data_IF_333328395065
#
_entry.id   IF_333328395065
#
_cell.length_a   1.000
_cell.length_b   1.000
_cell.length_c   1.000
_cell.angle_alpha   90.00
_cell.angle_beta   90.00
_cell.angle_gamma   90.00
#
_symmetry.space_group_name_H-M   'P 1'
#
loop_
_entity.id
_entity.type
_entity.pdbx_description
1 polymer ?
#
# COMPACT_ATOMS: atom_id res chain seq x y z
N UNK A 1 -7.47 12.09 1.22
CA UNK A 1 -7.81 12.47 2.70
C UNK A 1 -7.63 12.11 3.59
N UNK A 2 -7.75 12.45 4.83
CA UNK A 2 -7.41 12.08 6.73
C UNK A 2 -8.84 12.92 6.99
N UNK A 3 -9.21 12.48 7.91
CA UNK A 3 -10.38 13.19 8.81
C UNK A 3 -10.09 12.08 10.53
N UNK A 4 -9.95 12.76 11.32
CA UNK A 4 -9.73 12.20 12.60
C UNK A 4 -10.90 13.31 13.67
N UNK A 5 -11.17 12.68 14.92
CA UNK A 5 -12.44 13.21 15.22
C UNK A 5 -12.23 12.74 17.23
N UNK A 6 -11.82 13.55 18.25
CA UNK A 6 -11.51 13.05 19.52
C UNK A 6 -12.99 13.95 20.07
N UNK A 7 -13.26 12.69 20.88
CA UNK A 7 -14.42 12.99 21.65
C UNK A 7 -13.64 12.59 23.07
N UNK A 8 -14.34 13.40 23.58
CA UNK A 8 -13.88 13.36 25.15
C UNK A 8 -15.56 13.88 26.19
N UNK A 9 -16.18 12.56 26.52
CA UNK A 9 -17.66 12.55 27.16
C UNK A 9 -17.45 12.65 28.35
N UNK A 10 -16.14 12.43 29.12
CA UNK A 10 -15.56 12.36 30.67
C UNK A 10 -14.52 12.73 30.50
N UNK A 11 -14.01 13.04 31.90
CA UNK A 11 -12.66 13.33 32.00
C UNK A 11 -11.54 12.27 32.60
N UNK A 12 -12.35 11.10 32.32
CA UNK A 12 -11.72 9.37 32.38
C UNK A 12 -11.90 8.66 31.14
N UNK A 13 -12.51 9.02 29.84
CA UNK A 13 -13.22 8.61 28.79
C UNK A 13 -12.79 9.12 27.29
N UNK A 14 -11.76 8.87 26.86
CA UNK A 14 -11.32 9.38 25.46
C UNK A 14 -11.91 8.39 24.37
N UNK A 15 -12.16 9.24 23.25
CA UNK A 15 -12.74 8.09 21.97
C UNK A 15 -11.98 8.90 20.60
N UNK A 16 -11.23 8.14 19.81
CA UNK A 16 -10.35 8.92 18.38
C UNK A 16 -11.05 8.17 17.55
N UNK A 17 -11.70 9.00 16.41
CA UNK A 17 -11.95 7.97 15.35
C UNK A 17 -11.15 8.64 13.97
N UNK A 18 -10.50 7.89 13.21
CA UNK A 18 -9.63 8.03 12.56
C UNK A 18 -10.31 7.02 11.17
N UNK A 19 -10.41 8.23 10.06
CA UNK A 19 -10.85 7.81 8.55
C UNK A 19 -9.52 8.14 7.53
N UNK A 20 -8.91 7.19 6.81
CA UNK A 20 -8.52 8.00 5.45
C UNK A 20 -8.88 7.40 4.46
N UNK A 21 -8.62 8.33 3.08
CA UNK A 21 -8.56 7.59 1.80
C UNK A 21 -7.53 8.03 0.85
N UNK A 22 -7.22 7.39 -0.16
CA UNK A 22 -6.01 7.46 -0.82
C UNK A 22 -6.73 6.71 -2.22
N UNK A 23 -6.37 7.98 -3.28
CA UNK A 23 -6.24 7.21 -4.66
C UNK A 23 -5.65 7.85 -5.54
N UNK A 24 -4.80 6.91 -6.17
CA UNK A 24 -3.67 6.94 -6.66
C UNK A 24 -3.75 6.50 -8.67
N UNK A 25 -3.73 7.66 -9.05
CA UNK A 25 -3.06 7.32 -10.82
C UNK A 25 -2.47 7.28 -11.03
N UNK A 26 -1.67 6.56 -11.28
CA UNK A 26 -0.18 6.78 -11.68
C UNK A 26 0.65 6.13 -12.86
N UNK A 27 1.69 6.37 -13.48
CA UNK A 27 2.43 5.19 -14.57
C UNK A 27 3.70 4.98 -13.96
N UNK A 28 4.21 3.83 -13.22
CA UNK A 28 4.56 3.61 -12.97
C UNK A 28 5.80 1.85 -13.65
N UNK A 29 6.66 1.66 -13.26
CA UNK A 29 7.49 0.62 -13.34
C UNK A 29 8.23 0.74 -14.93
N UNK A 30 8.79 1.22 -15.74
CA UNK A 30 9.24 1.11 -16.54
C UNK A 30 10.75 1.10 -16.02
N UNK A 31 11.41 0.03 -16.97
CA UNK A 31 12.63 -0.58 -16.31
C UNK A 31 13.77 -0.33 -18.08
N UNK A 32 15.09 0.48 -17.26
CA UNK A 32 15.90 0.24 -18.73
C UNK A 32 16.55 -0.78 -18.82
N UNK A 33 16.68 -1.52 -20.08
CA UNK A 33 17.48 -2.37 -20.09
C UNK A 33 18.81 -2.03 -20.41
N UNK A 34 19.60 -3.37 -19.22
CA UNK A 34 21.17 -2.87 -19.41
C UNK A 34 22.07 -3.49 -20.16
N UNK A 35 21.69 -5.23 -19.93
CA UNK A 35 22.23 -6.17 -20.91
C UNK A 35 21.15 -6.73 -21.89
N UNK A 36 21.33 -7.02 -22.73
CA UNK A 36 20.10 -7.85 -24.03
C UNK A 36 21.01 -9.10 -23.89
N UNK A 37 19.84 -10.05 -23.40
CA UNK A 37 19.79 -11.35 -23.62
C UNK A 37 20.29 -12.27 -24.60
N UNK A 38 20.22 -14.15 -25.03
CA UNK A 38 19.84 -14.03 -26.81
C UNK A 38 18.67 -14.48 -27.07
N UNK A 39 17.61 -13.63 -26.45
CA UNK A 39 16.40 -13.40 -27.19
C UNK A 39 16.46 -12.36 -27.90
N UNK A 40 17.49 -11.11 -27.71
CA UNK A 40 17.46 -9.68 -28.72
C UNK A 40 17.21 -10.26 -29.97
N UNK A 41 17.97 -11.18 -30.56
CA UNK A 41 17.20 -11.24 -31.86
C UNK A 41 16.09 -11.24 -32.62
N UNK A 42 15.18 -12.42 -31.45
CA UNK A 42 13.65 -12.55 -31.90
C UNK A 42 12.94 -11.00 -31.29
N UNK A 43 13.67 -10.56 -30.40
CA UNK A 43 13.05 -9.09 -30.09
C UNK A 43 12.93 -8.19 -31.11
N UNK A 44 14.24 -8.16 -31.27
CA UNK A 44 14.48 -7.04 -32.86
C UNK A 44 13.51 -7.52 -34.20
N UNK A 45 13.46 -8.93 -34.36
CA UNK A 45 12.92 -9.40 -35.14
C UNK A 45 11.26 -8.78 -35.34
N UNK A 46 11.05 -9.44 -33.82
CA UNK A 46 9.60 -8.97 -33.48
C UNK A 46 8.86 -7.24 -33.38
N UNK A 47 10.12 -6.51 -33.20
CA UNK A 47 9.73 -4.92 -33.40
C UNK A 47 9.61 -4.09 -34.29
N UNK A 48 8.34 -3.19 -34.92
CA UNK A 48 7.84 -3.03 -36.33
C UNK A 48 8.56 -2.11 -36.49
N UNK A 49 9.76 -1.49 -35.32
CA UNK A 49 10.44 -0.20 -36.09
C UNK A 49 11.95 -0.49 -36.01
N UNK A 50 12.39 -1.96 -35.66
CA UNK A 50 13.49 -2.14 -35.50
C UNK A 50 14.07 -1.34 -33.85
N UNK A 51 13.59 -1.06 -33.19
CA UNK A 51 13.14 0.16 -32.29
C UNK A 51 13.58 -0.31 -30.96
N UNK A 52 14.14 -1.66 -30.74
CA UNK A 52 14.64 -1.93 -29.58
C UNK A 52 15.66 -0.96 -28.45
N UNK A 53 15.24 -0.61 -27.69
CA UNK A 53 16.36 0.07 -27.36
C UNK A 53 17.71 -0.29 -26.94
N UNK A 54 18.48 0.56 -27.72
CA UNK A 54 19.58 -0.58 -27.87
C UNK A 54 20.21 -0.58 -25.88
N UNK A 55 21.20 -0.99 -25.83
CA UNK A 55 22.21 -1.01 -24.64
C UNK A 55 22.57 0.53 -24.20
N UNK A 56 21.37 1.47 -23.42
CA UNK A 56 22.04 2.73 -23.77
C UNK A 56 22.32 2.76 -21.85
N UNK A 57 23.39 3.73 -21.56
CA UNK A 57 23.97 4.23 -20.36
C UNK A 57 22.23 4.35 -19.60
N UNK A 58 22.08 3.61 -18.26
CA UNK A 58 21.04 3.02 -17.70
C UNK A 58 20.82 4.54 -16.56
N UNK A 59 22.29 5.57 -16.72
CA UNK A 59 21.65 6.85 -16.22
C UNK A 59 21.04 7.79 -17.53
N UNK A 60 21.00 7.62 -18.29
CA UNK A 60 20.41 8.24 -19.28
C UNK A 60 18.62 8.14 -18.49
N UNK A 61 18.43 7.16 -18.08
CA UNK A 61 17.02 6.99 -17.83
C UNK A 61 16.40 6.90 -19.02
N UNK A 62 16.25 5.75 -20.14
CA UNK A 62 15.37 5.82 -21.28
C UNK A 62 15.50 4.54 -21.27
N UNK A 63 13.53 4.32 -21.00
CA UNK A 63 13.05 2.94 -21.23
C UNK A 63 11.85 2.87 -22.45
N UNK A 64 12.04 1.89 -23.07
CA UNK A 64 11.00 1.56 -23.84
C UNK A 64 9.50 0.88 -23.73
N UNK A 65 8.33 0.78 -24.37
CA UNK A 65 7.53 0.18 -23.73
C UNK A 65 5.94 0.49 -25.27
N UNK A 66 5.85 -0.23 -25.21
CA UNK A 66 4.77 -0.26 -26.36
C UNK A 66 3.32 -0.46 -25.90
N UNK A 67 3.08 -0.65 -24.28
CA UNK A 67 2.10 -0.96 -23.45
C UNK A 67 2.44 -0.05 -22.16
N UNK A 68 0.87 -0.18 -21.95
CA UNK A 68 0.99 1.30 -20.88
C UNK A 68 1.27 0.23 -19.75
N UNK A 69 2.07 1.26 -18.92
CA UNK A 69 2.31 1.18 -17.38
C UNK A 69 1.48 1.64 -16.24
N UNK A 70 -0.24 1.90 -16.43
CA UNK A 70 -0.66 3.02 -15.97
C UNK A 70 -1.13 2.03 -14.64
N UNK A 71 -1.20 2.23 -13.50
CA UNK A 71 -1.31 1.95 -11.96
C UNK A 71 -2.50 2.84 -11.60
N UNK A 72 -3.09 1.54 -10.76
CA UNK A 72 -4.41 2.41 -10.20
C UNK A 72 -4.54 1.71 -8.95
N UNK A 73 -4.07 2.54 -7.30
CA UNK A 73 -4.08 1.94 -6.22
C UNK A 73 -5.59 2.97 -5.34
N UNK A 74 -6.24 2.19 -4.87
CA UNK A 74 -6.93 2.37 -3.82
C UNK A 74 -6.96 1.96 -2.34
N UNK A 75 -6.85 2.89 -1.38
CA UNK A 75 -6.43 2.21 -0.08
C UNK A 75 -7.22 3.63 0.80
N UNK A 76 -8.30 2.65 1.49
CA UNK A 76 -9.19 3.27 2.60
C UNK A 76 -8.95 2.86 3.65
N UNK A 77 -9.19 3.36 5.10
CA UNK A 77 -9.35 2.69 6.28
C UNK A 77 -10.17 3.57 7.20
N UNK A 78 -10.51 2.61 8.56
CA UNK A 78 -10.90 3.59 9.81
C UNK A 78 -10.27 2.89 10.86
N UNK A 79 -10.14 3.68 12.30
CA UNK A 79 -10.25 3.22 13.21
C UNK A 79 -10.31 4.01 14.23
N UNK A 80 -11.23 2.88 15.11
CA UNK A 80 -11.63 3.90 16.59
C UNK A 80 -10.63 3.36 17.90
N UNK A 81 -10.29 4.32 18.60
CA UNK A 81 -9.44 4.22 19.88
C UNK A 81 -10.98 4.58 21.03
N UNK A 82 -10.84 3.66 22.12
CA UNK A 82 -11.19 4.07 22.93
C UNK A 82 -10.40 3.88 24.17
N UNK A 83 -10.14 4.67 24.93
CA UNK A 83 -9.14 5.09 26.37
C UNK A 83 -9.98 5.40 27.35
N UNK A 84 -9.77 4.18 28.08
CA UNK A 84 -10.98 4.41 29.68
C UNK A 84 -9.70 4.23 30.85
N UNK A 85 -9.62 5.53 31.49
CA UNK A 85 -9.36 5.53 32.52
C UNK A 85 -9.95 5.07 33.95
N UNK A 86 -9.79 3.66 34.16
CA UNK A 86 -10.36 2.83 35.10
C UNK A 86 -10.38 3.52 36.66
N UNK A 87 -11.37 3.69 37.58
CA UNK A 87 -11.40 4.29 38.74
C UNK A 87 -11.57 2.89 39.52
N UNK A 88 -11.26 1.97 39.02
CA UNK A 88 -11.27 0.84 40.22
C UNK A 88 -10.08 0.07 39.83
N UNK A 89 -9.03 -0.16 38.76
CA UNK A 89 -8.22 -0.92 38.60
C UNK A 89 -6.68 -0.04 39.07
N UNK A 90 -7.02 0.51 40.46
CA UNK A 90 -5.65 1.35 40.67
C UNK A 90 -5.44 2.90 39.56
N UNK A 91 -6.22 2.89 39.14
CA UNK A 91 -5.86 4.26 37.86
C UNK A 91 -5.41 3.48 36.50
N UNK A 92 -5.66 2.40 35.85
CA UNK A 92 -5.13 1.77 35.52
C UNK A 92 -5.72 2.53 33.70
N UNK A 93 -5.23 2.55 32.73
CA UNK A 93 -6.29 2.60 31.51
C UNK A 93 -5.95 1.36 30.66
N UNK A 94 -7.98 1.06 30.23
CA UNK A 94 -7.70 0.42 29.40
C UNK A 94 -7.90 0.70 28.17
N UNK A 95 -7.46 0.26 27.10
CA UNK A 95 -7.41 0.70 25.68
C UNK A 95 -8.13 -0.55 24.75
N UNK A 96 -8.97 -0.21 24.01
CA UNK A 96 -9.38 -0.70 22.98
C UNK A 96 -9.18 0.10 21.44
N UNK A 97 -8.64 -0.86 20.65
CA UNK A 97 -8.18 -0.22 19.27
C UNK A 97 -8.99 -1.41 18.21
N UNK A 98 -10.14 -0.88 17.36
CA UNK A 98 -10.11 -1.63 16.22
C UNK A 98 -10.61 -1.20 14.92
N UNK A 99 -9.58 -1.71 14.18
CA UNK A 99 -9.26 -1.00 12.77
C UNK A 99 -9.78 -1.79 11.70
N UNK A 100 -10.22 -1.38 10.34
CA UNK A 100 -10.23 -1.90 9.14
C UNK A 100 -9.17 -1.06 8.04
N UNK A 101 -8.86 -1.99 7.13
CA UNK A 101 -8.38 -1.06 6.17
C UNK A 101 -8.98 -2.46 5.06
N UNK A 102 -9.02 -1.72 3.59
CA UNK A 102 -9.09 -1.83 2.46
C UNK A 102 -8.03 -1.49 1.32
N UNK A 103 -7.53 -2.28 0.62
CA UNK A 103 -6.60 -1.52 -0.13
C UNK A 103 -6.33 -2.51 -1.21
N UNK A 104 -6.25 -1.96 -2.77
CA UNK A 104 -6.44 -2.50 -3.80
C UNK A 104 -5.58 -2.01 -4.89
N UNK A 105 -4.81 -2.57 -5.46
CA UNK A 105 -4.46 -1.91 -6.82
C UNK A 105 -4.48 -2.71 -8.13
N UNK A 106 -4.67 -2.09 -9.09
CA UNK A 106 -4.82 -2.91 -10.72
C UNK A 106 -3.32 -2.22 -11.81
N UNK A 107 -2.48 -2.95 -12.01
CA UNK A 107 -1.45 -2.22 -12.81
C UNK A 107 -1.24 -3.02 -13.67
N UNK A 108 -0.65 -2.18 -15.23
CA UNK A 108 -0.04 -2.74 -16.38
C UNK A 108 1.37 -2.73 -16.01
N UNK A 109 2.16 -3.55 -17.39
CA UNK A 109 3.27 -3.95 -17.33
C UNK A 109 3.53 -4.05 -18.68
N UNK A 110 4.59 -3.91 -19.51
CA UNK A 110 5.24 -4.26 -20.30
C UNK A 110 6.38 -5.01 -19.97
N UNK A 111 6.84 -6.62 -19.96
CA UNK A 111 7.61 -7.10 -19.57
C UNK A 111 8.57 -7.72 -20.61
N UNK A 112 8.64 -7.33 -21.54
CA UNK A 112 9.56 -7.51 -22.76
C UNK A 112 10.74 -6.06 -22.39
N UNK A 113 10.13 -4.96 -22.17
CA UNK A 113 10.71 -3.78 -21.91
C UNK A 113 11.43 -2.70 -23.42
N UNK A 114 10.11 -3.55 -24.67
CA UNK A 114 10.75 -3.24 -26.08
C UNK A 114 9.42 -2.18 -26.87
N UNK A 115 9.73 -2.03 -28.12
CA UNK A 115 8.61 -2.20 -28.75
C UNK A 115 8.28 -3.18 -29.80
N UNK A 116 8.34 -4.40 -29.31
CA UNK A 116 7.63 -5.53 -29.70
C UNK A 116 6.55 -6.58 -29.06
N UNK A 117 5.33 -6.21 -29.39
CA UNK A 117 4.33 -6.91 -28.78
C UNK A 117 4.63 -8.48 -28.03
N UNK A 118 5.82 -8.92 -27.31
CA UNK A 118 5.39 -10.16 -26.85
C UNK A 118 4.73 -10.24 -25.30
N UNK A 119 4.82 -9.63 -24.50
CA UNK A 119 4.41 -9.91 -23.17
C UNK A 119 4.07 -8.52 -22.29
N UNK A 120 2.99 -8.73 -21.87
CA UNK A 120 2.38 -7.16 -21.15
C UNK A 120 1.30 -7.92 -20.43
N UNK A 121 1.00 -7.07 -19.19
CA UNK A 121 -0.11 -7.11 -18.80
C UNK A 121 -1.12 -5.86 -18.84
N UNK A 122 -2.52 -5.98 -18.74
CA UNK A 122 -3.00 -4.87 -19.27
C UNK A 122 -3.68 -4.14 -17.52
N UNK A 123 -3.61 -2.88 -17.42
CA UNK A 123 -4.04 -2.27 -16.80
C UNK A 123 -5.62 -1.78 -16.14
N UNK A 124 -6.26 -2.28 -17.25
CA UNK A 124 -8.23 -2.67 -16.69
C UNK A 124 -7.99 -3.46 -15.41
N UNK A 125 -8.91 -2.66 -14.69
CA UNK A 125 -9.85 -2.72 -14.09
C UNK A 125 -10.66 -4.31 -13.82
N UNK A 126 -10.24 -5.31 -13.34
CA UNK A 126 -10.75 -6.46 -13.33
C UNK A 126 -9.81 -7.43 -14.13
N UNK A 127 -8.66 -7.08 -14.73
CA UNK A 127 -7.87 -7.91 -15.39
C UNK A 127 -6.77 -8.40 -14.41
N UNK A 128 -6.25 -7.13 -13.76
CA UNK A 128 -4.64 -7.57 -12.94
C UNK A 128 -5.21 -7.03 -11.09
N UNK A 129 -6.19 -7.41 -10.33
CA UNK A 129 -6.42 -7.06 -9.58
C UNK A 129 -5.64 -7.72 -8.31
N UNK A 130 -4.95 -7.04 -7.72
CA UNK A 130 -4.08 -7.44 -6.19
C UNK A 130 -5.05 -6.21 -5.26
N UNK A 131 -5.55 -6.97 -4.18
CA UNK A 131 -6.31 -6.37 -2.63
C UNK A 131 -6.66 -7.45 -1.59
N UNK A 132 -6.05 -6.47 -0.64
CA UNK A 132 -6.36 -7.60 0.58
C UNK A 132 -7.33 -6.05 1.83
N UNK A 133 -8.34 -7.06 2.42
CA UNK A 133 -8.89 -6.31 3.33
C UNK A 133 -8.59 -6.74 4.99
N UNK A 134 -7.91 -5.87 5.46
CA UNK A 134 -7.34 -6.16 7.28
C UNK A 134 -8.62 -5.89 8.03
N UNK A 135 -8.87 -6.65 8.81
CA UNK A 135 -9.29 -6.21 10.68
C UNK A 135 -8.61 -6.52 11.51
N UNK A 136 -8.22 -5.62 12.28
CA UNK A 136 -7.51 -5.79 13.34
C UNK A 136 -8.09 -4.90 14.50
N UNK A 137 -7.80 -6.12 15.88
CA UNK A 137 -8.62 -5.38 17.64
C UNK A 137 -7.43 -5.96 18.21
N UNK A 138 -7.23 -4.79 18.98
CA UNK A 138 -6.45 -4.83 20.15
C UNK A 138 -6.74 -4.33 21.74
N UNK A 139 -6.82 -5.22 22.29
CA UNK A 139 -7.20 -4.40 24.12
C UNK A 139 -6.32 -4.54 25.18
N UNK A 140 -5.43 -3.52 25.49
CA UNK A 140 -4.29 -3.92 26.24
C UNK A 140 -4.79 -3.23 27.76
N UNK A 141 -4.41 -3.44 28.67
CA UNK A 141 -4.63 -2.78 29.97
C UNK A 141 -3.35 -2.18 30.64
N UNK A 142 -2.91 -0.89 30.95
CA UNK A 142 -1.89 -0.54 31.56
C UNK A 142 -1.44 0.37 32.93
N UNK A 143 -1.05 -0.07 34.07
CA UNK A 143 -1.21 0.58 35.16
C UNK A 143 0.52 0.74 36.17
N UNK A 144 0.38 1.69 36.70
CA UNK A 144 1.43 1.45 38.22
C UNK A 144 0.86 0.97 39.30
N UNK A 145 2.12 0.71 40.01
CA UNK A 145 2.07 0.54 41.47
C UNK A 145 3.22 1.38 42.05
N UNK A 146 3.39 1.19 43.15
CA UNK A 146 4.71 1.96 44.04
C UNK A 146 6.08 1.39 43.26
N UNK A 147 5.86 0.22 42.66
CA UNK A 147 7.28 0.04 42.40
C UNK A 147 7.44 -0.72 41.05
N UNK A 148 6.24 -1.20 40.30
CA UNK A 148 6.06 -2.06 38.97
C UNK A 148 5.17 -1.21 38.45
N UNK A 149 5.42 -0.52 36.99
CA UNK A 149 4.46 -0.27 36.01
C UNK A 149 4.41 -1.45 34.92
N UNK A 150 3.00 -1.90 34.91
CA UNK A 150 2.52 -3.29 33.95
C UNK A 150 1.61 -2.82 32.99
N UNK A 151 1.64 -3.66 31.85
CA UNK A 151 1.18 -3.76 30.38
C UNK A 151 0.29 -5.06 30.73
N UNK A 152 -0.69 -5.28 30.29
CA UNK A 152 -1.18 -6.74 29.42
C UNK A 152 -2.40 -6.81 28.11
N UNK A 153 -2.22 -6.83 27.26
CA UNK A 153 -2.82 -7.16 26.03
C UNK A 153 -3.13 -8.23 25.37
N UNK A 154 -4.06 -8.01 24.64
CA UNK A 154 -4.49 -8.73 23.42
C UNK A 154 -4.42 -8.32 22.25
N UNK A 155 -4.66 -9.25 21.11
CA UNK A 155 -4.16 -8.45 19.56
C UNK A 155 -4.62 -9.64 19.14
#
# INVERSE_FOLDING_TARGET
LRGQLLLEPSENLDINLSIDYSNRDENCCSSVTIVRGPTAAIIDALAPDSGVAPVADPYARRAWSNRSSAQYIEDNGGSLQIDWNSPWFGGATLTSITALREWSSTNGIDFDYSTADILYRNPEKGDNFTGFETFSQEIRMAGATDNVDWLVGLF
#
